data_IF_157722350606
#
_entry.id   IF_157722350606
#
_cell.length_a   1.000
_cell.length_b   1.000
_cell.length_c   1.000
_cell.angle_alpha   90.00
_cell.angle_beta   90.00
_cell.angle_gamma   90.00
#
_symmetry.space_group_name_H-M   'P 1'
#
loop_
_entity.id
_entity.type
_entity.pdbx_description
1 polymer ?
#
# COMPACT_ATOMS: atom_id res chain seq x y z
N UNK A 1 29.11 -13.09 12.02
CA UNK A 1 27.89 -13.72 12.10
C UNK A 1 26.69 -12.36 12.51
N UNK A 2 26.31 -11.96 11.08
CA UNK A 2 25.39 -11.02 10.96
C UNK A 2 24.51 -10.77 9.81
N UNK A 3 24.01 -12.32 9.47
CA UNK A 3 22.90 -12.36 8.42
C UNK A 3 21.67 -12.84 9.10
N UNK A 4 21.22 -12.95 10.08
CA UNK A 4 19.88 -13.49 11.00
C UNK A 4 19.31 -11.84 11.57
N UNK A 5 19.81 -10.88 11.67
CA UNK A 5 19.08 -9.47 12.08
C UNK A 5 18.19 -9.31 10.92
N UNK A 6 18.93 -8.91 9.62
CA UNK A 6 17.71 -8.86 8.52
C UNK A 6 16.16 -9.69 8.37
N UNK A 7 16.64 -11.11 8.48
CA UNK A 7 15.52 -12.14 8.36
C UNK A 7 14.59 -11.86 9.78
N UNK A 8 15.04 -11.92 10.47
CA UNK A 8 14.06 -11.94 11.86
C UNK A 8 13.79 -10.42 12.07
N UNK A 9 13.99 -9.30 11.67
CA UNK A 9 13.56 -8.39 11.33
C UNK A 9 12.02 -8.19 10.31
N UNK A 10 12.64 -9.11 9.56
CA UNK A 10 11.39 -9.13 8.34
C UNK A 10 10.20 -9.77 8.84
N UNK A 11 10.64 -11.23 9.62
CA UNK A 11 9.52 -11.85 10.12
C UNK A 11 8.59 -11.57 10.94
N UNK A 12 9.21 -10.55 11.71
CA UNK A 12 8.64 -9.76 12.67
C UNK A 12 7.44 -8.73 12.00
N UNK A 13 8.44 -7.85 11.24
CA UNK A 13 6.89 -7.24 10.49
C UNK A 13 6.08 -7.56 9.78
N UNK A 14 6.57 -8.80 8.99
CA UNK A 14 5.59 -9.75 8.34
C UNK A 14 4.29 -10.32 9.25
N UNK A 15 4.76 -10.69 10.18
CA UNK A 15 3.79 -10.74 11.62
C UNK A 15 2.75 -9.55 11.85
N UNK A 16 3.47 -8.46 12.18
CA UNK A 16 2.24 -7.38 12.25
C UNK A 16 2.20 -6.63 11.06
N UNK A 17 2.30 -6.82 10.12
CA UNK A 17 1.65 -6.67 8.76
C UNK A 17 0.54 -7.18 8.56
N UNK A 18 0.09 -8.77 8.77
CA UNK A 18 -1.05 -9.17 8.82
C UNK A 18 -1.73 -9.18 9.63
N UNK A 19 -1.44 -9.30 11.21
CA UNK A 19 -1.98 -8.40 12.08
C UNK A 19 -2.72 -7.06 12.14
N UNK A 20 -2.20 -6.31 11.54
CA UNK A 20 -2.73 -5.00 11.03
C UNK A 20 -3.85 -4.74 10.13
N UNK A 21 -3.64 -5.74 8.66
CA UNK A 21 -4.42 -5.98 7.67
C UNK A 21 -5.53 -6.87 8.03
N UNK A 22 -5.69 -7.16 9.20
CA UNK A 22 -6.88 -8.04 9.97
C UNK A 22 -7.46 -6.69 11.15
N UNK A 23 -7.07 -5.84 11.94
CA UNK A 23 -7.80 -4.88 12.00
C UNK A 23 -8.06 -3.90 11.26
N UNK A 24 -7.51 -3.51 9.87
CA UNK A 24 -8.15 -2.78 9.56
C UNK A 24 -9.58 -3.48 8.54
N UNK A 25 -9.28 -4.46 8.64
CA UNK A 25 -10.51 -5.57 7.52
C UNK A 25 -11.68 -5.48 8.53
N UNK A 26 -11.49 -5.75 10.15
CA UNK A 26 -12.34 -5.67 10.93
C UNK A 26 -13.36 -4.06 11.06
N UNK A 27 -12.11 -3.07 11.21
CA UNK A 27 -12.43 -1.93 11.04
C UNK A 27 -13.80 -1.49 9.77
N UNK A 28 -13.30 -2.04 8.69
CA UNK A 28 -14.05 -2.14 7.13
C UNK A 28 -15.53 -2.57 7.74
N UNK A 29 -15.46 -4.02 8.24
CA UNK A 29 -16.69 -4.96 8.53
C UNK A 29 -17.46 -3.40 9.18
N UNK A 30 -17.01 -2.91 10.10
CA UNK A 30 -17.79 -2.36 11.28
C UNK A 30 -18.25 -0.86 10.60
N UNK A 31 -17.71 -0.21 9.80
CA UNK A 31 -17.72 1.04 9.19
C UNK A 31 -16.77 1.35 7.73
N UNK A 32 -17.64 0.50 6.98
CA UNK A 32 -17.29 0.41 5.41
C UNK A 32 -17.45 1.87 4.53
N UNK A 33 -18.41 3.19 5.72
CA UNK A 33 -17.79 3.99 4.83
C UNK A 33 -16.71 5.09 5.55
N UNK A 34 -15.90 4.73 6.72
CA UNK A 34 -14.78 5.22 6.96
C UNK A 34 -13.34 5.24 5.89
N UNK A 35 -13.19 6.19 5.80
CA UNK A 35 -12.34 6.71 4.56
C UNK A 35 -10.36 5.80 5.02
N UNK A 36 -10.43 6.53 6.45
CA UNK A 36 -9.31 6.14 7.19
C UNK A 36 -8.72 4.67 6.97
N UNK A 37 -9.58 3.63 7.41
CA UNK A 37 -8.58 1.90 7.32
C UNK A 37 -8.45 1.79 5.93
N UNK A 38 -9.55 2.45 4.84
CA UNK A 38 -8.95 1.86 3.25
C UNK A 38 -7.63 2.28 3.24
N UNK A 39 -7.32 3.83 3.50
CA UNK A 39 -6.15 4.13 3.38
C UNK A 39 -4.77 3.59 3.78
N UNK A 40 -4.99 3.19 5.02
CA UNK A 40 -4.29 2.21 5.62
C UNK A 40 -3.70 1.36 5.26
N UNK A 41 -4.78 0.51 4.82
CA UNK A 41 -4.34 -0.61 4.03
C UNK A 41 -4.01 -1.16 2.61
N UNK A 42 -4.42 -0.35 2.46
CA UNK A 42 -3.78 0.31 0.49
C UNK A 42 -2.30 0.55 0.94
N UNK A 43 -1.88 1.44 1.80
CA UNK A 43 -0.20 2.10 2.14
C UNK A 43 0.51 0.91 2.37
N UNK A 44 -0.06 -0.44 3.58
CA UNK A 44 0.53 -1.81 3.95
C UNK A 44 0.63 -2.71 2.36
N UNK A 45 -0.44 -2.28 1.91
CA UNK A 45 -0.32 -3.36 0.91
C UNK A 45 0.73 -3.09 -0.18
N UNK A 46 1.05 -1.66 -0.14
CA UNK A 46 2.17 -0.87 -1.36
C UNK A 46 3.33 -1.28 -0.68
N UNK A 47 3.42 -1.38 0.50
CA UNK A 47 4.55 -1.87 1.31
C UNK A 47 5.25 -3.49 0.75
N UNK A 48 3.80 -4.01 1.26
CA UNK A 48 3.71 -5.24 0.85
C UNK A 48 4.31 -5.79 -0.53
N UNK A 49 4.79 -4.66 -1.80
CA UNK A 49 4.59 -5.23 -2.63
C UNK A 49 2.79 -5.41 -3.70
N UNK A 50 1.99 -5.88 -2.53
CA UNK A 50 0.52 -5.85 -3.54
C UNK A 50 0.37 -4.86 -3.91
N UNK A 51 1.36 -3.99 -4.73
CA UNK A 51 0.54 -2.64 -5.63
C UNK A 51 -0.84 -2.46 -6.35
N UNK A 52 -1.46 -3.80 -7.03
CA UNK A 52 -2.87 -3.74 -7.76
C UNK A 52 -4.20 -3.28 -6.43
N UNK A 53 -3.52 -4.45 -5.33
CA UNK A 53 -4.44 -3.88 -4.38
C UNK A 53 -4.32 -2.73 -3.05
N UNK A 54 -3.16 -2.16 -3.17
CA UNK A 54 -3.13 -1.03 -2.88
C UNK A 54 -3.82 0.57 -3.69
N UNK A 55 -3.66 0.03 -5.02
CA UNK A 55 -4.27 1.13 -5.59
C UNK A 55 -6.17 1.17 -5.37
N UNK A 56 -6.33 -0.60 -5.57
CA UNK A 56 -7.80 -0.72 -5.34
C UNK A 56 -8.34 -0.02 -4.01
N UNK A 57 -7.63 -0.42 -2.92
CA UNK A 57 -7.84 0.35 -1.76
C UNK A 57 -7.98 2.26 -1.83
N UNK A 58 -6.95 2.38 -2.09
CA UNK A 58 -6.82 3.56 -2.42
C UNK A 58 -8.03 4.65 -3.17
N UNK A 59 -8.42 4.39 -4.40
CA UNK A 59 -9.42 4.39 -5.12
C UNK A 59 -10.79 4.54 -4.25
N UNK A 60 -10.81 3.23 -3.56
CA UNK A 60 -12.05 3.15 -2.67
C UNK A 60 -11.80 4.14 -1.29
N UNK A 61 -10.83 4.67 -0.99
CA UNK A 61 -10.93 5.89 0.27
C UNK A 61 -11.06 6.91 -0.63
N UNK A 62 -10.51 7.22 -1.95
CA UNK A 62 -11.13 8.83 -2.70
C UNK A 62 -12.26 8.68 -3.13
N UNK A 63 -13.56 7.58 -2.96
CA UNK A 63 -14.90 7.46 -3.37
C UNK A 63 -15.61 7.78 -1.82
N UNK A 64 -15.05 7.29 -0.87
CA UNK A 64 -15.51 7.22 0.15
C UNK A 64 -15.26 8.50 0.88
N UNK A 65 -14.31 9.70 0.79
CA UNK A 65 -13.96 10.86 1.10
C UNK A 65 -14.54 12.16 0.61
N UNK A 66 -15.55 12.44 1.81
CA UNK A 66 -16.55 13.49 1.32
C UNK A 66 -15.42 14.72 1.50
N UNK A 67 -14.34 14.90 2.38
CA UNK A 67 -13.80 15.77 1.91
C UNK A 67 -12.99 16.18 0.95
N UNK A 68 -12.56 17.39 0.18
CA UNK A 68 -11.89 17.36 -1.13
C UNK A 68 -10.63 17.40 -0.68
N UNK A 69 -10.11 17.31 0.15
CA UNK A 69 -8.67 17.72 0.68
C UNK A 69 -8.28 16.29 0.81
N UNK A 70 -9.18 15.26 1.58
CA UNK A 70 -8.53 13.46 1.58
C UNK A 70 -9.06 12.95 0.00
N UNK A 71 -9.89 13.55 -1.22
CA UNK A 71 -9.84 12.96 -2.00
C UNK A 71 -8.56 13.27 -2.73
N UNK A 72 -8.00 14.44 -2.87
CA UNK A 72 -6.83 14.80 -3.49
C UNK A 72 -5.56 14.19 -3.16
N UNK A 73 -5.28 14.41 -2.10
CA UNK A 73 -4.11 13.22 -1.24
C UNK A 73 -4.27 11.67 -1.86
N UNK A 74 -5.25 11.26 -1.69
CA UNK A 74 -5.54 9.90 -2.51
C UNK A 74 -5.36 9.76 -3.80
N UNK A 75 -5.87 10.63 -4.62
CA UNK A 75 -5.20 11.13 -6.04
C UNK A 75 -4.30 11.25 -6.44
N UNK A 76 -3.28 11.83 -5.52
CA UNK A 76 -2.01 12.76 -5.58
C UNK A 76 -1.14 11.45 -5.15
N UNK A 77 -1.26 10.23 -4.18
CA UNK A 77 -0.72 8.91 -3.85
C UNK A 77 -0.40 8.35 -4.77
N UNK A 78 -2.14 7.97 -5.56
CA UNK A 78 -2.36 6.97 -6.93
C UNK A 78 -1.05 7.23 -7.89
N UNK A 79 -1.14 8.49 -8.56
CA UNK A 79 -0.53 9.44 -9.29
C UNK A 79 1.25 8.65 -8.94
N UNK A 80 1.78 9.29 -7.64
CA UNK A 80 2.97 8.81 -7.37
C UNK A 80 3.60 7.55 -7.18
N UNK A 81 2.56 6.41 -6.84
CA UNK A 81 2.85 5.39 -7.52
C UNK A 81 2.66 4.71 -8.43
N UNK A 82 2.01 4.90 -9.58
CA UNK A 82 1.77 5.21 -11.09
C UNK A 82 3.26 5.37 -11.60
N UNK A 83 3.78 6.76 -11.44
CA UNK A 83 4.94 7.63 -11.62
C UNK A 83 6.01 6.39 -10.68
N UNK A 84 5.97 6.38 -9.48
CA UNK A 84 6.98 5.51 -9.34
C UNK A 84 7.38 3.86 -9.43
N UNK A 85 6.55 3.11 -10.35
CA UNK A 85 6.62 1.67 -10.93
C UNK A 85 6.82 2.43 -12.16
N UNK A 86 6.29 3.07 -13.14
CA UNK A 86 6.67 3.46 -14.53
C UNK A 86 8.29 3.62 -14.28
N UNK A 87 8.77 4.55 -13.24
CA UNK A 87 10.17 4.66 -13.39
C UNK A 87 10.75 3.63 -13.10
N UNK A 88 10.83 2.99 -11.98
CA UNK A 88 11.02 1.44 -11.85
C UNK A 88 10.99 0.55 -13.15
N UNK A 89 10.11 0.62 -14.17
CA UNK A 89 9.81 -0.22 -15.03
C UNK A 89 11.27 0.33 -15.81
N UNK A 90 11.35 1.72 -16.42
CA UNK A 90 12.25 2.64 -16.54
C UNK A 90 13.60 2.26 -16.44
N UNK A 91 14.29 2.31 -15.10
CA UNK A 91 14.94 1.79 -14.93
C UNK A 91 15.77 0.24 -14.82
N UNK A 92 14.52 -0.66 -14.83
CA UNK A 92 14.74 -2.05 -15.20
C UNK A 92 14.90 -2.70 -16.40
N UNK A 93 14.58 -1.58 -17.52
CA UNK A 93 15.28 -2.01 -18.67
C UNK A 93 16.83 -1.83 -19.45
N UNK A 94 17.25 -1.45 -18.49
CA UNK A 94 19.14 -1.73 -18.64
C UNK A 94 19.59 -3.35 -18.58
N UNK A 95 18.60 -4.33 -18.18
CA UNK A 95 19.48 -5.06 -18.46
C UNK A 95 18.80 -6.66 -19.09
N UNK A 96 19.44 -6.61 -19.99
CA UNK A 96 19.33 -7.75 -21.34
C UNK A 96 18.19 -7.39 -22.53
N UNK A 97 19.29 -7.05 -23.58
CA UNK A 97 18.98 -7.55 -25.08
C UNK A 97 20.05 -8.52 -25.38
N UNK A 98 19.74 -9.41 -26.29
CA UNK A 98 21.06 -10.28 -26.45
C UNK A 98 21.97 -9.74 -27.60
#
# INVERSE_FOLDING_TARGET
MSQNLSRDRRLACLGKEKEALADFDHCIAVQPHLPAPWFNRGSMYWALGEKEKAREDIRHFIELAQEPAWRKAGEDLLEAWDQADRKQAAMGTGEGAP
#
